data_IF_556071626999
#
_entry.id   IF_556071626999
#
_cell.length_a   1.000
_cell.length_b   1.000
_cell.length_c   1.000
_cell.angle_alpha   90.00
_cell.angle_beta   90.00
_cell.angle_gamma   90.00
#
_symmetry.space_group_name_H-M   'P 1'
#
loop_
_entity.id
_entity.type
_entity.pdbx_description
1 polymer ?
#
# COMPACT_ATOMS: atom_id res chain seq x y z
N UNK A 1 6.68 -4.86 -16.23
CA UNK A 1 5.52 -4.59 -15.07
C UNK A 1 6.10 -4.65 -13.99
N UNK A 2 6.10 -3.79 -13.22
CA UNK A 2 6.29 -3.54 -11.99
C UNK A 2 5.66 -4.20 -11.03
N UNK A 3 6.17 -5.31 -10.62
CA UNK A 3 5.78 -6.31 -9.96
C UNK A 3 4.99 -5.64 -8.40
N UNK A 4 3.51 -5.94 -8.84
CA UNK A 4 2.77 -5.30 -7.18
C UNK A 4 2.67 -6.29 -6.34
N UNK A 5 2.36 -5.71 -5.20
CA UNK A 5 2.84 -6.99 -4.01
C UNK A 5 1.72 -7.78 -4.00
N UNK A 6 1.84 -8.79 -3.87
CA UNK A 6 0.65 -9.98 -4.34
C UNK A 6 -0.02 -10.35 -2.57
N UNK A 7 0.89 -9.55 -1.77
CA UNK A 7 0.75 -9.62 -0.18
C UNK A 7 -0.62 -9.87 0.37
N UNK A 8 -1.40 -8.70 -0.26
CA UNK A 8 -2.93 -8.24 -0.11
C UNK A 8 -3.85 -9.29 -0.13
N UNK A 9 -3.52 -10.44 -1.07
CA UNK A 9 -4.03 -11.55 -1.81
C UNK A 9 -4.66 -12.23 -0.21
N UNK A 10 -3.98 -12.66 0.83
CA UNK A 10 -3.99 -13.21 1.97
C UNK A 10 -5.15 -11.96 2.59
N UNK A 11 -5.62 -10.62 2.27
CA UNK A 11 -6.65 -10.05 3.62
C UNK A 11 -8.05 -10.43 3.11
N UNK A 12 -8.69 -10.17 3.71
CA UNK A 12 -10.32 -10.56 4.07
C UNK A 12 -10.94 -10.51 2.70
N UNK A 13 -10.50 -9.15 1.50
CA UNK A 13 -10.88 -8.57 0.74
C UNK A 13 -10.53 -9.80 -0.74
N UNK A 14 -9.23 -9.41 -0.75
CA UNK A 14 -8.42 -11.10 -1.45
C UNK A 14 -8.79 -12.20 -0.92
N UNK A 15 -9.57 -12.23 -0.19
CA UNK A 15 -9.39 -14.42 0.14
C UNK A 15 -11.30 -14.03 -0.32
N UNK A 16 -11.80 -13.05 -0.27
CA UNK A 16 -13.06 -13.30 -0.70
C UNK A 16 -13.30 -13.31 -2.28
N UNK A 17 -12.87 -12.15 -2.76
CA UNK A 17 -12.45 -12.23 -4.20
C UNK A 17 -12.10 -13.40 -5.11
N UNK A 18 -11.14 -13.86 -4.20
CA UNK A 18 -10.17 -15.64 -4.20
C UNK A 18 -11.59 -16.38 -4.20
N UNK A 19 -12.58 -16.78 -3.51
CA UNK A 19 -13.16 -17.58 -3.42
C UNK A 19 -14.74 -17.41 -4.38
N UNK A 20 -14.50 -15.94 -4.60
CA UNK A 20 -15.57 -15.89 -5.46
C UNK A 20 -15.08 -16.20 -7.08
N UNK A 21 -13.95 -16.28 -7.18
CA UNK A 21 -13.66 -16.71 -8.70
C UNK A 21 -13.60 -18.10 -9.02
N UNK A 22 -12.83 -18.51 -7.67
CA UNK A 22 -13.13 -20.11 -7.91
C UNK A 22 -14.67 -20.83 -8.09
N UNK A 23 -15.34 -20.11 -7.88
CA UNK A 23 -16.46 -20.51 -7.46
C UNK A 23 -17.08 -19.95 -9.02
N UNK A 24 -16.68 -18.98 -9.78
CA UNK A 24 -16.45 -18.61 -11.31
C UNK A 24 -15.82 -19.93 -12.12
N UNK A 25 -14.82 -20.54 -11.68
CA UNK A 25 -13.81 -21.57 -12.26
C UNK A 25 -14.90 -22.74 -12.32
N UNK A 26 -15.31 -23.19 -10.95
CA UNK A 26 -16.18 -23.99 -10.99
C UNK A 26 -17.08 -24.34 -12.04
N UNK A 27 -18.01 -23.26 -11.91
CA UNK A 27 -19.18 -23.21 -12.81
C UNK A 27 -19.03 -23.02 -14.22
N UNK A 28 -17.59 -23.22 -14.65
CA UNK A 28 -16.85 -23.31 -15.66
C UNK A 28 -17.54 -21.76 -16.69
N UNK A 29 -17.59 -20.78 -15.96
CA UNK A 29 -17.66 -19.30 -16.10
C UNK A 29 -16.36 -18.58 -16.91
N UNK A 30 -15.68 -19.36 -16.13
CA UNK A 30 -14.36 -18.20 -16.45
C UNK A 30 -13.31 -19.30 -16.58
N UNK A 31 -12.08 -19.07 -17.03
CA UNK A 31 -11.19 -19.97 -17.34
C UNK A 31 -9.96 -19.19 -16.15
N UNK A 32 -9.25 -20.54 -15.69
CA UNK A 32 -7.64 -20.03 -14.80
C UNK A 32 -6.92 -19.01 -15.42
N UNK A 33 -6.64 -18.42 -16.43
CA UNK A 33 -6.21 -17.78 -17.26
C UNK A 33 -7.07 -16.47 -17.26
N UNK A 34 -8.30 -16.01 -17.06
CA UNK A 34 -8.98 -14.75 -16.69
C UNK A 34 -8.70 -14.73 -15.17
N UNK A 35 -8.81 -15.37 -14.69
CA UNK A 35 -8.35 -15.24 -12.75
C UNK A 35 -7.41 -15.07 -12.74
N UNK A 36 -6.31 -15.36 -13.30
CA UNK A 36 -5.16 -14.62 -13.10
C UNK A 36 -4.78 -13.41 -13.22
N UNK A 37 -5.64 -13.25 -14.57
CA UNK A 37 -5.87 -11.79 -14.87
C UNK A 37 -6.51 -10.94 -14.07
N UNK A 38 -7.20 -11.07 -13.66
CA UNK A 38 -8.09 -10.05 -12.75
C UNK A 38 -7.78 -9.96 -10.99
N UNK A 39 -6.21 -11.16 -11.07
CA UNK A 39 -5.68 -10.93 -9.56
C UNK A 39 -4.57 -9.68 -9.73
N UNK A 40 -3.72 -10.48 -11.04
CA UNK A 40 -2.70 -9.22 -11.22
C UNK A 40 -3.66 -7.93 -10.94
N UNK A 41 -4.44 -7.09 -11.97
CA UNK A 41 -5.36 -6.12 -11.99
C UNK A 41 -5.67 -5.37 -10.54
N UNK A 42 -6.09 -6.89 -9.60
CA UNK A 42 -6.20 -6.55 -8.19
C UNK A 42 -5.08 -6.45 -7.46
N UNK A 43 -3.60 -6.74 -7.73
CA UNK A 43 -2.89 -6.68 -6.93
C UNK A 43 -2.37 -4.95 -7.49
N UNK A 44 -2.21 -5.09 -8.77
CA UNK A 44 -1.99 -3.24 -8.95
C UNK A 44 -2.94 -2.31 -8.29
N UNK A 45 -4.21 -2.52 -8.71
CA UNK A 45 -5.24 -1.26 -7.78
C UNK A 45 -4.83 -1.24 -6.18
N UNK A 46 -4.59 -2.72 -5.59
CA UNK A 46 -4.52 -2.10 -4.19
C UNK A 46 -3.54 -1.69 -3.49
N UNK A 47 -2.42 -1.69 -4.32
CA UNK A 47 -0.83 -1.30 -4.55
C UNK A 47 -0.95 -0.06 -4.81
N UNK A 48 -1.61 0.42 -5.65
CA UNK A 48 -1.52 2.06 -5.92
C UNK A 48 -2.27 2.66 -5.13
N UNK A 49 -3.39 2.07 -4.72
CA UNK A 49 -4.42 3.39 -3.80
C UNK A 49 -4.06 3.17 -2.21
N UNK A 50 -3.21 2.27 -2.32
CA UNK A 50 -2.88 2.33 -0.81
C UNK A 50 -1.84 3.21 -0.35
N UNK A 51 -0.76 2.63 -1.52
CA UNK A 51 0.01 3.63 -1.39
C UNK A 51 0.00 5.57 -1.84
N UNK A 52 -0.83 5.93 -2.64
CA UNK A 52 -1.58 6.76 -2.29
C UNK A 52 -2.06 7.34 -1.11
N UNK A 53 -2.58 6.26 -0.95
CA UNK A 53 -3.58 7.14 0.82
C UNK A 53 -2.52 6.81 1.77
N UNK A 54 -1.16 6.44 1.64
CA UNK A 54 -0.41 6.55 2.58
C UNK A 54 0.60 7.94 2.50
N UNK A 55 0.94 8.36 1.23
CA UNK A 55 1.78 9.46 1.01
C UNK A 55 0.83 10.33 0.69
N UNK A 56 -0.07 10.76 0.31
CA UNK A 56 -1.31 11.97 1.00
C UNK A 56 -1.51 11.88 2.69
N UNK A 57 -1.88 10.97 3.24
CA UNK A 57 -2.30 10.80 4.93
C UNK A 57 -0.88 11.07 5.75
N UNK A 58 0.39 11.23 5.39
CA UNK A 58 1.38 10.89 6.24
C UNK A 58 1.08 11.99 7.27
N UNK A 59 0.02 12.72 7.38
CA UNK A 59 -0.40 14.08 8.64
C UNK A 59 -1.51 13.81 9.29
N UNK A 60 -2.28 12.53 8.92
CA UNK A 60 -3.42 12.18 9.58
C UNK A 60 -3.93 10.48 10.10
N UNK A 61 -3.21 10.03 9.41
CA UNK A 61 -3.49 8.57 9.65
C UNK A 61 -1.77 7.61 10.52
N UNK A 62 -1.18 8.31 11.43
CA UNK A 62 -0.05 7.66 12.08
C UNK A 62 -0.71 6.19 13.11
N UNK A 63 -0.31 5.38 13.23
CA UNK A 63 -0.78 4.30 13.80
C UNK A 63 0.09 3.75 14.91
N UNK A 64 0.53 3.53 15.83
CA UNK A 64 1.04 3.59 16.70
C UNK A 64 1.27 2.14 17.53
N UNK A 65 2.05 1.30 17.59
CA UNK A 65 1.91 -0.34 18.15
C UNK A 65 3.09 -0.09 19.22
N UNK A 66 2.30 -0.57 20.21
CA UNK A 66 3.01 -1.14 21.63
C UNK A 66 2.52 -2.37 22.09
N UNK A 67 3.69 -3.00 22.27
CA UNK A 67 3.43 -4.15 22.51
C UNK A 67 4.34 -5.59 22.67
N UNK A 68 4.39 -6.72 23.52
CA UNK A 68 5.63 -7.19 23.55
C UNK A 68 5.73 -8.54 22.17
N UNK A 69 7.36 -8.20 21.39
CA UNK A 69 7.42 -8.81 20.35
C UNK A 69 8.24 -10.36 20.64
N UNK A 70 7.18 -11.26 20.45
CA UNK A 70 7.70 -12.57 20.38
C UNK A 70 8.61 -13.36 19.30
N UNK A 71 8.76 -12.80 18.17
CA UNK A 71 9.82 -13.18 17.31
C UNK A 71 9.73 -12.65 15.96
N UNK A 72 11.25 -12.18 15.29
CA UNK A 72 10.79 -11.82 13.95
C UNK A 72 11.45 -12.59 12.87
N UNK A 73 11.11 -11.93 11.88
CA UNK A 73 11.96 -12.83 11.03
C UNK A 73 11.96 -11.78 9.53
N UNK A 74 13.65 -11.69 8.76
CA UNK A 74 13.65 -11.17 7.72
C UNK A 74 14.14 -11.72 6.64
N UNK A 75 13.29 -12.22 5.43
CA UNK A 75 13.75 -13.13 4.20
C UNK A 75 13.37 -12.53 2.96
N UNK A 76 13.83 -12.18 1.94
CA UNK A 76 13.37 -11.94 0.74
C UNK A 76 13.24 -10.86 0.74
N UNK A 77 13.74 -9.39 2.00
CA UNK A 77 13.35 -7.76 2.25
C UNK A 77 12.10 -8.26 2.93
N UNK A 78 11.34 -9.09 3.07
CA UNK A 78 10.07 -9.18 3.79
C UNK A 78 10.18 -9.38 5.58
N UNK A 79 9.53 -8.10 5.86
CA UNK A 79 9.88 -8.29 7.33
C UNK A 79 8.54 -9.32 8.13
N UNK A 80 8.26 -10.07 9.09
CA UNK A 80 7.50 -10.87 9.37
C UNK A 80 7.68 -10.96 11.28
N UNK A 81 7.28 -9.78 11.61
CA UNK A 81 6.74 -9.38 13.70
C UNK A 81 5.78 -10.19 14.06
N UNK A 82 6.24 -10.95 14.85
CA UNK A 82 4.93 -11.42 15.50
C UNK A 82 4.79 -10.80 17.17
N UNK A 83 3.64 -10.20 17.38
CA UNK A 83 3.74 -9.61 18.86
C UNK A 83 2.43 -10.47 19.75
N UNK A 84 3.06 -10.05 21.02
CA UNK A 84 1.55 -10.61 22.22
C UNK A 84 1.21 -9.02 22.79
N UNK A 85 0.20 -9.45 23.02
CA UNK A 85 -0.36 -8.43 23.55
C UNK A 85 -0.56 -7.08 23.39
N UNK A 86 -0.43 -6.57 22.03
CA UNK A 86 0.01 -5.13 21.38
C UNK A 86 -1.68 -4.39 21.20
N UNK A 87 -0.83 -3.22 21.67
CA UNK A 87 -1.75 -2.11 22.14
C UNK A 87 -1.55 -0.94 20.85
N UNK A 88 -2.84 -1.29 20.23
CA UNK A 88 -2.55 0.36 18.86
C UNK A 88 -3.31 1.84 18.96
N UNK A 89 -2.79 2.08 18.79
CA UNK A 89 -3.10 3.62 19.55
C UNK A 89 -2.92 4.63 17.80
N UNK A 90 -4.28 5.34 17.31
CA UNK A 90 -3.69 6.27 16.48
C UNK A 90 -3.80 7.93 17.29
N UNK A 91 -3.09 8.71 16.45
CA UNK A 91 -2.91 9.77 16.87
C UNK A 91 -3.14 10.84 15.86
N UNK A 92 -4.68 10.91 15.74
CA UNK A 92 -5.47 11.64 15.07
C UNK A 92 -6.58 12.18 15.70
N UNK A 93 -7.21 13.31 14.90
CA UNK A 93 -8.50 13.80 16.13
C UNK A 93 -9.55 12.94 16.35
N UNK A 94 -9.89 11.56 16.28
CA UNK A 94 -10.27 10.60 16.42
C UNK A 94 -9.47 9.84 17.17
N UNK A 95 -9.13 10.14 18.74
CA UNK A 95 -8.11 9.11 19.25
C UNK A 95 -8.69 7.85 19.75
N UNK A 96 -8.87 6.63 19.35
CA UNK A 96 -8.45 5.47 18.79
C UNK A 96 -8.06 4.49 19.64
N UNK A 97 -8.04 4.13 20.63
CA UNK A 97 -6.67 3.33 21.64
C UNK A 97 -7.54 1.68 21.48
N UNK A 98 -7.18 0.41 20.68
CA UNK A 98 -7.86 -0.47 20.54
C UNK A 98 -6.18 -1.78 21.52
N UNK A 99 -6.93 -1.88 22.34
CA UNK A 99 -5.45 -3.17 23.01
C UNK A 99 -6.30 -4.38 23.15
N UNK A 100 -5.41 -5.25 22.64
CA UNK A 100 -5.68 -6.79 22.51
C UNK A 100 -4.76 -7.79 23.47
N UNK A 101 -5.90 -7.79 24.67
CA UNK A 101 -5.06 -8.49 26.13
C UNK A 101 -5.49 -9.86 25.80
N UNK A 102 -4.61 -10.71 25.98
CA UNK A 102 -4.53 -12.13 26.03
C UNK A 102 -4.56 -12.97 25.98
N UNK A 103 -3.80 -14.58 26.36
CA UNK A 103 -2.67 -15.32 26.23
C UNK A 103 -2.76 -16.03 24.64
N UNK A 104 -4.29 -15.54 23.91
CA UNK A 104 -4.09 -16.02 22.62
C UNK A 104 -4.18 -15.40 21.70
N UNK A 105 -4.19 -13.40 21.72
CA UNK A 105 -4.07 -12.82 21.09
C UNK A 105 -2.69 -12.27 20.27
N UNK A 106 -2.06 -12.67 19.36
CA UNK A 106 -1.05 -12.98 18.54
C UNK A 106 -1.48 -12.10 17.55
N UNK A 107 -0.72 -11.23 17.29
CA UNK A 107 -1.17 -10.07 16.37
C UNK A 107 0.59 -10.40 14.73
N UNK A 108 0.29 -10.71 13.75
CA UNK A 108 1.58 -11.17 12.92
C UNK A 108 1.18 -9.57 12.03
N UNK A 109 2.16 -9.10 12.42
CA UNK A 109 2.41 -7.68 11.10
C UNK A 109 3.65 -8.35 10.07
N UNK A 110 3.33 -8.61 8.91
CA UNK A 110 4.12 -8.30 7.95
C UNK A 110 4.54 -7.03 6.69
N UNK A 111 5.26 -6.69 6.19
CA UNK A 111 5.94 -5.69 5.80
C UNK A 111 6.86 -6.00 4.53
N UNK A 112 6.54 -5.35 3.70
CA UNK A 112 6.98 -5.03 2.65
C UNK A 112 7.70 -3.98 2.37
N UNK A 113 9.14 -3.57 1.43
CA UNK A 113 9.34 -2.19 1.60
C UNK A 113 8.70 -1.27 -0.03
N UNK A 114 8.36 -0.01 0.63
CA UNK A 114 7.81 0.92 -0.03
C UNK A 114 9.03 1.06 -1.81
N UNK A 115 9.83 0.14 -1.81
CA UNK A 115 10.93 0.56 -3.08
C UNK A 115 10.62 -0.11 -4.22
N UNK A 116 9.22 -1.01 -4.15
CA UNK A 116 9.28 -1.64 -5.27
C UNK A 116 8.01 -0.76 -6.03
N UNK A 117 7.62 0.03 -5.64
CA UNK A 117 6.38 0.57 -6.36
C UNK A 117 6.98 1.77 -6.51
N UNK A 118 7.89 2.65 -5.98
CA UNK A 118 8.29 3.99 -6.99
C UNK A 118 9.12 3.93 -8.19
N UNK A 119 9.34 3.00 -9.02
CA UNK A 119 10.04 2.54 -10.26
C UNK A 119 9.40 3.09 -11.12
N UNK A 120 7.60 3.07 -10.98
CA UNK A 120 6.86 3.20 -11.60
C UNK A 120 6.53 4.76 -11.58
N UNK A 121 6.17 5.11 -10.34
CA UNK A 121 5.37 6.33 -9.63
C UNK A 121 6.78 7.67 -10.43
N UNK A 122 7.79 7.41 -10.07
CA UNK A 122 9.08 7.73 -10.96
C UNK A 122 9.33 8.33 -12.27
N UNK A 123 8.27 7.54 -13.27
CA UNK A 123 8.44 7.95 -14.23
C UNK A 123 7.40 9.00 -14.73
N UNK A 124 6.29 8.85 -14.08
CA UNK A 124 4.80 9.61 -14.12
C UNK A 124 5.27 10.93 -13.20
N UNK A 125 6.09 11.38 -12.63
CA UNK A 125 6.53 12.54 -12.28
C UNK A 125 7.57 13.17 -13.01
N UNK A 126 7.67 12.53 -13.42
CA UNK A 126 8.96 13.18 -14.33
C UNK A 126 8.21 13.58 -16.06
N UNK A 127 7.84 13.29 -16.34
CA UNK A 127 6.66 13.54 -17.33
C UNK A 127 5.40 14.96 -16.89
N UNK A 128 5.01 15.44 -16.16
CA UNK A 128 4.23 16.44 -15.73
C UNK A 128 5.34 17.38 -14.71
N UNK A 129 6.62 17.31 -14.41
CA UNK A 129 7.17 18.10 -14.60
C UNK A 129 8.23 19.06 -15.03
N UNK A 130 8.45 18.87 -16.23
CA UNK A 130 9.20 19.14 -17.64
C UNK A 130 8.42 19.98 -18.69
N UNK A 131 6.94 19.77 -18.42
CA UNK A 131 6.06 20.90 -18.95
C UNK A 131 5.59 22.27 -18.45
N UNK A 132 5.63 22.10 -17.00
CA UNK A 132 5.58 23.04 -16.30
C UNK A 132 6.71 24.13 -16.42
N UNK A 133 8.32 23.50 -15.93
CA UNK A 133 9.56 24.84 -15.68
C UNK A 133 9.58 25.30 -17.08
N UNK A 134 9.09 24.85 -18.03
CA UNK A 134 9.33 25.85 -19.63
C UNK A 134 8.45 27.05 -19.83
N UNK A 135 7.22 26.83 -18.90
CA UNK A 135 6.68 28.06 -18.78
C UNK A 135 6.73 29.31 -17.80
N UNK A 136 7.05 28.79 -16.49
CA UNK A 136 7.37 29.34 -15.49
C UNK A 136 8.53 29.86 -16.15
N UNK A 137 9.90 29.90 -16.60
CA UNK A 137 11.01 30.81 -17.08
C UNK A 137 10.78 31.73 -18.22
N UNK A 138 9.85 31.62 -18.79
CA UNK A 138 9.30 32.43 -19.97
C UNK A 138 8.48 33.71 -19.65
N UNK A 139 7.98 33.98 -18.57
CA UNK A 139 6.97 34.14 -17.86
C UNK A 139 7.43 35.29 -17.14
N UNK A 140 8.69 35.14 -16.23
CA UNK A 140 9.77 35.91 -15.15
C UNK A 140 10.53 37.01 -15.87
N UNK A 141 11.23 36.22 -17.24
CA UNK A 141 11.96 37.57 -17.42
C UNK A 141 11.05 38.30 -18.68
N UNK A 142 10.28 38.26 -18.82
CA UNK A 142 9.70 39.47 -19.44
C UNK A 142 9.30 40.30 -18.32
N UNK A 143 9.09 40.55 -16.95
CA UNK A 143 8.83 41.34 -16.03
C UNK A 143 9.72 42.04 -15.68
N UNK A 144 11.04 41.80 -15.83
CA UNK A 144 12.79 42.74 -15.48
C UNK A 144 13.13 43.59 -16.38
N UNK A 145 12.17 44.05 -17.43
CA UNK A 145 12.66 45.05 -18.35
C UNK A 145 12.01 46.25 -18.82
N UNK A 146 10.94 46.48 -17.87
CA UNK A 146 10.12 47.85 -17.78
C UNK A 146 9.75 47.92 -16.55
N UNK A 147 10.90 49.14 -15.49
CA UNK A 147 10.81 50.22 -14.92
C UNK A 147 12.24 51.15 -15.39
#
# INVERSE_FOLDING_TARGET
MSSAYQIYRSTTIGLALDDTLRELVRRQIFTPRIVHYILDVFDHIINEKLTYQSVKGKKESCLIFTGHLLSYRACDQVWTLLFDSLTLTSNTNLSWKMTLNGHENKVKIITCPATKLNSSLVEQTRTTTNEDESKIKSKTFKKLKST
#
